data_IF_341622788105
#
_entry.id   IF_341622788105
#
_cell.length_a   1.000
_cell.length_b   1.000
_cell.length_c   1.000
_cell.angle_alpha   90.00
_cell.angle_beta   90.00
_cell.angle_gamma   90.00
#
_symmetry.space_group_name_H-M   'P 1'
#
loop_
_entity.id
_entity.type
_entity.pdbx_description
1 polymer ?
#
# COMPACT_ATOMS: atom_id res chain seq x y z
N UNK A 1 50.57 -12.00 18.08
CA UNK A 1 50.17 -12.95 16.53
C UNK A 1 48.66 -13.91 16.39
N UNK A 2 48.59 -14.55 17.81
CA UNK A 2 47.53 -15.59 17.52
C UNK A 2 46.00 -14.97 18.17
N UNK A 3 46.10 -14.07 18.92
CA UNK A 3 44.56 -12.69 19.18
C UNK A 3 43.98 -12.53 17.92
N UNK A 4 44.61 -12.35 16.95
CA UNK A 4 44.64 -11.69 15.48
C UNK A 4 43.86 -12.89 14.37
N UNK A 5 44.54 -13.83 15.02
CA UNK A 5 43.84 -14.76 14.22
C UNK A 5 42.79 -15.34 14.66
N UNK A 6 42.49 -15.64 15.87
CA UNK A 6 40.93 -16.26 16.64
C UNK A 6 40.48 -14.73 16.25
N UNK A 7 40.75 -13.57 16.31
CA UNK A 7 39.47 -12.50 16.15
C UNK A 7 38.96 -12.87 14.75
N UNK A 8 39.63 -12.94 13.47
CA UNK A 8 39.50 -13.01 12.29
C UNK A 8 38.89 -14.42 11.69
N UNK A 9 38.71 -15.10 12.70
CA UNK A 9 38.38 -16.83 12.58
C UNK A 9 36.56 -16.47 13.43
N UNK A 10 36.54 -15.93 13.97
CA UNK A 10 35.51 -15.37 14.76
C UNK A 10 34.48 -14.82 14.19
N UNK A 11 34.75 -13.37 13.70
CA UNK A 11 34.47 -12.83 12.14
C UNK A 11 34.07 -13.56 11.25
N UNK A 12 34.50 -14.46 10.67
CA UNK A 12 34.14 -15.09 9.61
C UNK A 12 33.16 -15.96 10.21
N UNK A 13 32.86 -16.52 11.22
CA UNK A 13 31.99 -17.69 11.33
C UNK A 13 30.76 -16.69 11.40
N UNK A 14 30.94 -16.01 12.59
CA UNK A 14 29.61 -14.79 12.32
C UNK A 14 29.46 -14.58 11.20
N UNK A 15 30.19 -13.89 10.08
CA UNK A 15 29.63 -13.43 9.15
C UNK A 15 28.92 -14.90 8.02
N UNK A 16 29.46 -16.00 7.94
CA UNK A 16 29.13 -17.23 7.44
C UNK A 16 27.80 -17.15 8.17
N UNK A 17 27.42 -17.41 9.21
CA UNK A 17 26.41 -18.00 10.44
C UNK A 17 25.86 -16.25 10.09
N UNK A 18 25.66 -15.11 9.48
CA UNK A 18 24.67 -14.33 9.45
C UNK A 18 24.06 -14.78 7.55
N UNK A 19 24.99 -14.59 6.94
CA UNK A 19 24.82 -14.62 5.39
C UNK A 19 24.10 -16.06 5.11
N UNK A 20 24.42 -17.33 5.89
CA UNK A 20 23.69 -18.63 6.09
C UNK A 20 21.59 -17.90 6.89
N UNK A 21 21.36 -17.39 7.34
CA UNK A 21 20.56 -17.01 7.82
C UNK A 21 20.25 -15.49 7.07
N UNK A 22 20.68 -15.02 6.54
CA UNK A 22 19.73 -13.94 5.02
C UNK A 22 19.60 -14.93 4.19
N UNK A 23 19.96 -16.19 3.87
CA UNK A 23 19.77 -16.90 2.55
C UNK A 23 18.65 -17.79 3.40
N UNK A 24 18.51 -18.40 4.33
CA UNK A 24 17.67 -19.22 4.67
C UNK A 24 16.52 -18.95 5.06
N UNK A 25 16.21 -17.70 5.77
CA UNK A 25 15.27 -17.06 6.15
C UNK A 25 14.38 -16.14 5.52
N UNK A 26 12.97 -16.88 5.33
CA UNK A 26 11.65 -16.91 4.90
C UNK A 26 11.63 -15.28 5.07
N UNK A 27 11.86 -14.37 4.26
CA UNK A 27 11.51 -12.95 4.31
C UNK A 27 9.62 -12.40 4.15
N UNK A 28 9.45 -11.78 5.10
CA UNK A 28 7.99 -10.86 5.28
C UNK A 28 8.09 -9.79 3.90
N UNK A 29 7.07 -10.01 3.21
CA UNK A 29 7.01 -9.57 1.82
C UNK A 29 5.63 -8.46 2.22
N UNK A 30 6.21 -7.28 2.02
CA UNK A 30 5.32 -5.93 2.26
C UNK A 30 5.02 -5.56 0.51
N UNK A 31 4.16 -5.24 0.18
CA UNK A 31 3.17 -4.25 -1.27
C UNK A 31 2.83 -2.99 -0.59
N UNK A 32 3.42 -2.31 -1.06
CA UNK A 32 2.93 -1.01 -0.75
C UNK A 32 3.09 0.26 -2.07
N UNK A 33 1.34 0.68 -2.05
CA UNK A 33 1.09 1.40 -3.27
C UNK A 33 0.60 2.78 -2.80
N UNK A 34 1.34 3.99 -3.67
CA UNK A 34 1.55 5.21 -3.08
C UNK A 34 -0.05 5.82 -3.17
N UNK A 35 -0.45 6.48 -2.95
CA UNK A 35 -1.45 8.00 -3.32
C UNK A 35 -0.90 8.92 -4.51
N UNK A 36 -2.19 9.85 -4.47
CA UNK A 36 -1.60 10.89 -5.52
C UNK A 36 -2.30 10.54 -6.98
N UNK A 37 -2.46 11.16 -7.53
CA UNK A 37 -3.09 11.36 -9.31
C UNK A 37 -4.85 10.72 -9.16
N UNK A 38 -4.93 10.89 -9.97
CA UNK A 38 -7.01 10.37 -10.39
C UNK A 38 -6.57 9.23 -11.37
N UNK A 39 -5.35 8.65 -11.67
CA UNK A 39 -5.74 7.78 -13.01
C UNK A 39 -4.45 6.22 -12.54
N UNK A 40 -4.07 6.31 -11.57
CA UNK A 40 -3.07 5.01 -10.59
C UNK A 40 -2.38 4.69 -12.05
N UNK A 41 -2.33 5.45 -13.27
CA UNK A 41 -1.20 4.62 -14.44
C UNK A 41 -0.06 4.03 -13.58
N UNK A 42 0.60 4.67 -13.15
CA UNK A 42 1.92 3.74 -12.68
C UNK A 42 2.16 2.87 -11.81
N UNK A 43 1.56 2.51 -10.84
CA UNK A 43 1.03 1.44 -10.18
C UNK A 43 -0.12 0.63 -10.29
N UNK A 44 -0.87 0.61 -11.51
CA UNK A 44 -1.62 0.23 -12.05
C UNK A 44 -0.72 -0.41 -13.32
N UNK A 45 0.16 0.22 -13.94
CA UNK A 45 1.03 -0.90 -15.48
C UNK A 45 1.82 -1.59 -14.23
N UNK A 46 2.75 -1.46 -13.10
CA UNK A 46 3.63 -1.92 -12.21
C UNK A 46 2.70 -3.46 -11.69
N UNK A 47 1.71 -3.15 -11.34
CA UNK A 47 0.74 -4.27 -10.62
C UNK A 47 0.33 -5.30 -11.65
N UNK A 48 0.06 -4.78 -12.73
CA UNK A 48 -0.35 -5.79 -13.98
C UNK A 48 0.81 -6.37 -14.52
N UNK A 49 1.67 -6.05 -14.79
CA UNK A 49 3.51 -6.31 -15.15
C UNK A 49 3.90 -7.19 -13.76
N UNK A 50 3.60 -7.38 -13.06
CA UNK A 50 3.89 -7.97 -11.57
C UNK A 50 3.15 -8.67 -11.39
N UNK A 51 1.68 -9.03 -11.51
CA UNK A 51 0.92 -10.14 -11.65
C UNK A 51 1.06 -11.06 -12.85
N UNK A 52 1.56 -10.89 -13.97
CA UNK A 52 2.08 -11.45 -15.24
C UNK A 52 3.64 -12.33 -14.79
N UNK A 53 4.35 -11.26 -14.47
CA UNK A 53 5.68 -12.52 -13.97
C UNK A 53 5.67 -13.03 -13.19
N UNK A 54 4.89 -12.88 -12.08
CA UNK A 54 4.41 -14.02 -10.93
C UNK A 54 3.68 -15.73 -11.77
N UNK A 55 2.79 -15.32 -13.00
CA UNK A 55 2.22 -16.22 -13.45
C UNK A 55 3.54 -16.91 -14.18
N UNK A 56 4.00 -16.53 -15.12
CA UNK A 56 5.19 -16.66 -15.75
C UNK A 56 6.08 -17.49 -15.12
N UNK A 57 6.65 -16.85 -14.16
CA UNK A 57 8.13 -17.61 -13.94
C UNK A 57 7.38 -18.50 -12.39
N UNK A 58 5.78 -18.97 -12.03
CA UNK A 58 5.39 -20.06 -10.92
C UNK A 58 4.96 -20.78 -12.06
N UNK A 59 4.74 -20.70 -13.72
CA UNK A 59 4.01 -21.69 -14.33
C UNK A 59 2.61 -21.92 -14.08
N UNK A 60 1.90 -20.97 -13.17
CA UNK A 60 0.53 -21.02 -12.22
C UNK A 60 -0.60 -19.48 -12.60
N UNK A 61 -0.69 -20.15 -13.81
CA UNK A 61 -2.11 -19.67 -13.95
C UNK A 61 -3.01 -18.63 -13.54
N UNK A 62 -3.14 -19.36 -12.35
CA UNK A 62 -4.41 -18.78 -11.59
C UNK A 62 -3.70 -17.85 -10.35
N UNK A 63 -2.00 -17.83 -9.97
CA UNK A 63 -1.91 -17.11 -9.43
C UNK A 63 -2.15 -15.47 -9.40
N UNK A 64 -2.22 -14.81 -8.07
CA UNK A 64 -2.26 -13.93 -7.82
C UNK A 64 -1.60 -12.73 -6.77
N UNK A 65 -1.28 -11.63 -6.90
CA UNK A 65 -0.43 -10.83 -5.88
C UNK A 65 -0.38 -11.09 -4.75
N UNK A 66 -1.62 -11.54 -4.04
CA UNK A 66 -2.12 -11.73 -2.62
C UNK A 66 -1.69 -13.48 -2.59
N UNK A 67 -1.36 -14.04 -3.43
CA UNK A 67 -0.80 -15.45 -2.93
C UNK A 67 1.11 -15.75 -2.47
N UNK A 68 1.58 -13.83 -2.67
CA UNK A 68 2.99 -14.19 -2.65
C UNK A 68 3.19 -12.82 -1.71
N UNK A 69 2.34 -11.93 -1.51
CA UNK A 69 2.68 -11.24 -0.53
C UNK A 69 1.96 -11.23 1.34
N UNK A 70 2.39 -10.81 2.20
CA UNK A 70 2.00 -10.92 3.40
C UNK A 70 1.35 -10.29 4.59
N UNK A 71 1.65 -8.84 3.08
CA UNK A 71 0.96 -7.77 3.60
C UNK A 71 1.08 -6.58 2.57
N UNK A 72 -0.29 -5.69 2.61
CA UNK A 72 -0.34 -4.87 1.70
C UNK A 72 -0.93 -3.45 2.06
N UNK A 73 -0.15 -2.31 1.15
CA UNK A 73 -0.47 -1.15 2.41
C UNK A 73 -0.83 -0.53 1.08
N UNK A 74 -2.01 0.80 1.11
CA UNK A 74 -2.39 2.00 0.33
C UNK A 74 -2.63 3.12 0.96
N UNK A 75 -2.15 4.37 -0.37
CA UNK A 75 -2.99 5.73 0.57
C UNK A 75 -3.75 6.23 -1.16
N UNK A 76 -4.78 6.65 -0.62
CA UNK A 76 -5.84 6.88 -2.24
C UNK A 76 -6.06 6.40 -2.92
N UNK A 77 -5.71 6.42 -4.20
CA UNK A 77 -6.12 5.65 -5.46
C UNK A 77 -5.06 4.04 -5.05
N UNK A 78 -3.90 4.41 -4.44
CA UNK A 78 -2.69 3.19 -3.95
C UNK A 78 -3.98 1.71 -2.81
N UNK A 79 -4.74 2.45 -2.39
CA UNK A 79 -5.76 2.34 -1.35
C UNK A 79 -7.02 1.67 -1.88
N UNK A 80 -7.71 1.76 -3.04
CA UNK A 80 -8.32 1.06 -3.42
C UNK A 80 -7.66 0.00 -4.43
N UNK A 81 -6.94 0.15 -5.48
CA UNK A 81 -6.02 -1.04 -5.47
C UNK A 81 -5.95 -2.07 -4.45
N UNK A 82 -5.39 -1.77 -3.05
CA UNK A 82 -4.81 -2.30 -2.59
C UNK A 82 -6.01 -3.43 -1.49
N UNK A 83 -6.89 -2.74 -1.49
CA UNK A 83 -8.17 -3.04 -0.99
C UNK A 83 -8.85 -3.99 -2.27
N UNK A 84 -9.29 -3.93 -3.30
CA UNK A 84 -9.46 -4.47 -4.58
C UNK A 84 -8.48 -6.31 -4.47
N UNK A 85 -7.66 -6.07 -4.60
CA UNK A 85 -6.36 -7.20 -4.78
C UNK A 85 -6.37 -8.03 -3.17
N UNK A 86 -7.24 -7.16 -2.49
CA UNK A 86 -6.91 -8.03 -1.01
C UNK A 86 -8.26 -7.96 -0.30
N UNK A 87 -9.65 -8.08 -0.87
CA UNK A 87 -10.80 -8.13 -0.53
C UNK A 87 -10.80 -9.68 -0.88
N UNK A 88 -11.96 -10.08 0.56
CA UNK A 88 -12.04 -11.88 0.11
C UNK A 88 -13.51 -11.69 -0.06
N UNK A 89 -12.93 -13.02 -1.36
CA UNK A 89 -14.69 -13.16 -1.96
C UNK A 89 -15.48 -14.07 -1.77
N UNK A 90 -15.19 -14.53 -0.21
CA UNK A 90 -15.75 -15.23 0.50
C UNK A 90 -14.79 -17.07 0.34
N UNK A 91 -14.18 -17.28 -0.38
CA UNK A 91 -13.75 -18.35 -0.42
C UNK A 91 -11.99 -18.21 0.33
N UNK A 92 -11.62 -17.50 0.29
CA UNK A 92 -10.32 -16.99 1.38
C UNK A 92 -9.31 -16.45 -0.50
N UNK A 93 -10.03 -16.18 -1.36
CA UNK A 93 -9.15 -15.66 -2.73
C UNK A 93 -9.36 -14.13 -2.95
N UNK A 94 -8.96 -13.25 -3.19
CA UNK A 94 -9.18 -11.60 -3.41
C UNK A 94 -10.36 -11.94 -4.10
N UNK A 95 -10.65 -10.86 -4.50
CA UNK A 95 -12.24 -10.70 -5.12
C UNK A 95 -11.88 -9.94 -6.85
N UNK A 96 -10.41 -9.90 -6.72
CA UNK A 96 -10.03 -9.16 -8.46
C UNK A 96 -9.16 -9.07 -8.49
N UNK A 97 -8.35 -9.80 -9.61
CA UNK A 97 -6.99 -9.86 -9.84
C UNK A 97 -6.58 -8.40 -10.26
N UNK A 98 -4.87 -8.45 -10.59
CA UNK A 98 -4.07 -7.04 -11.07
C UNK A 98 -5.12 -6.84 -12.05
N UNK A 99 -5.74 -7.15 -12.88
CA UNK A 99 -5.84 -6.57 -13.95
C UNK A 99 -7.70 -6.46 -14.23
N UNK A 100 -8.18 -6.96 -13.66
CA UNK A 100 -9.50 -6.65 -13.31
C UNK A 100 -9.76 -5.20 -12.23
N UNK A 101 -8.79 -5.34 -11.07
CA UNK A 101 -8.29 -4.00 -10.29
C UNK A 101 -8.12 -2.68 -11.13
N UNK A 102 -7.15 -3.07 -12.18
CA UNK A 102 -6.74 -1.87 -12.93
C UNK A 102 -8.19 -1.61 -14.04
N UNK A 103 -8.61 -2.34 -14.74
CA UNK A 103 -9.68 -2.17 -15.45
C UNK A 103 -10.71 -1.99 -14.95
N UNK A 104 -11.09 -1.90 -13.53
CA UNK A 104 -12.40 -1.08 -13.33
C UNK A 104 -11.92 0.05 -12.71
N UNK A 105 -11.28 0.30 -12.32
CA UNK A 105 -10.46 1.61 -11.79
C UNK A 105 -10.69 2.57 -12.69
N UNK A 106 -10.09 1.93 -14.18
CA UNK A 106 -9.77 2.96 -15.73
C UNK A 106 -11.27 2.94 -15.82
N UNK A 107 -11.93 2.16 -16.27
CA UNK A 107 -13.71 2.36 -16.64
C UNK A 107 -14.36 3.30 -15.62
N UNK A 108 -14.20 2.97 -14.21
CA UNK A 108 -14.50 3.60 -13.40
C UNK A 108 -13.84 5.19 -12.97
N UNK A 109 -13.14 5.50 -13.60
CA UNK A 109 -12.38 6.82 -13.54
C UNK A 109 -13.63 8.35 -13.58
N UNK A 110 -14.31 8.34 -14.20
CA UNK A 110 -15.04 9.72 -15.08
C UNK A 110 -16.09 9.63 -13.49
N UNK A 111 -16.32 8.23 -12.76
CA UNK A 111 -17.62 8.35 -11.50
C UNK A 111 -16.91 8.30 -10.72
N UNK A 112 -15.35 7.81 -10.66
CA UNK A 112 -14.95 7.86 -9.05
C UNK A 112 -15.01 9.93 -8.89
N UNK A 113 -14.06 10.38 -10.13
CA UNK A 113 -13.49 11.73 -10.08
C UNK A 113 -14.67 12.86 -10.87
N UNK A 114 -16.39 12.30 -10.78
CA UNK A 114 -16.94 13.34 -11.48
C UNK A 114 -17.22 14.22 -11.02
N UNK A 115 -17.28 15.59 -11.80
CA UNK A 115 -17.29 16.81 -11.21
C UNK A 115 -18.88 17.04 -10.58
N UNK A 116 -18.61 17.91 -9.46
CA UNK A 116 -20.37 17.97 -9.37
C UNK A 116 -20.66 19.50 -9.57
N UNK A 117 -21.97 19.19 -10.43
CA UNK A 117 -21.96 20.26 -11.54
C UNK A 117 -23.16 21.72 -10.17
N UNK A 118 -22.49 22.65 -9.95
CA UNK A 118 -22.96 23.17 -8.92
C UNK A 118 -22.78 24.90 -9.56
N UNK A 119 -24.12 25.07 -9.76
CA UNK A 119 -24.35 26.38 -10.63
C UNK A 119 -23.59 27.56 -10.85
N UNK A 120 -23.14 28.66 -11.41
CA UNK A 120 -22.41 29.45 -12.15
C UNK A 120 -21.55 30.27 -11.50
N UNK A 121 -21.73 30.20 -10.54
CA UNK A 121 -21.06 30.94 -9.48
C UNK A 121 -19.73 30.29 -8.91
N UNK A 122 -20.00 29.32 -8.58
CA UNK A 122 -18.65 28.14 -8.08
C UNK A 122 -17.58 28.07 -8.31
N UNK A 123 -16.75 28.84 -7.96
CA UNK A 123 -15.10 29.12 -8.61
C UNK A 123 -14.39 28.18 -8.19
N UNK A 124 -14.72 27.03 -6.90
CA UNK A 124 -13.76 25.56 -6.48
C UNK A 124 -14.21 24.68 -7.51
N UNK A 125 -13.90 23.52 -8.05
CA UNK A 125 -14.42 22.37 -8.67
C UNK A 125 -14.40 21.11 -7.42
N UNK A 126 -15.19 21.16 -7.11
CA UNK A 126 -15.67 19.87 -5.71
C UNK A 126 -16.09 18.70 -6.84
N UNK A 127 -15.16 17.47 -6.31
CA UNK A 127 -16.11 16.22 -6.86
C UNK A 127 -17.81 15.79 -6.86
N UNK A 128 -18.21 14.88 -6.75
CA UNK A 128 -19.40 13.94 -6.46
C UNK A 128 -18.83 13.14 -5.18
N UNK A 129 -19.28 13.45 -4.15
CA UNK A 129 -19.16 12.28 -2.94
C UNK A 129 -19.83 11.48 -3.26
N UNK A 130 -21.27 11.16 -4.04
CA UNK A 130 -21.92 10.25 -3.66
C UNK A 130 -21.43 9.68 -4.95
N UNK A 131 -21.20 10.20 -6.26
CA UNK A 131 -20.66 8.91 -7.45
C UNK A 131 -19.36 8.29 -7.04
N UNK A 132 -18.71 8.87 -6.07
CA UNK A 132 -17.39 7.62 -5.70
C UNK A 132 -17.91 6.97 -4.64
N UNK A 133 -18.74 7.16 -3.27
CA UNK A 133 -19.26 6.58 -2.70
C UNK A 133 -20.08 5.17 -3.66
N UNK A 134 -20.93 5.61 -4.24
CA UNK A 134 -21.69 4.34 -4.90
C UNK A 134 -20.52 3.43 -5.75
N UNK A 135 -19.78 3.96 -6.56
CA UNK A 135 -18.28 3.02 -7.03
C UNK A 135 -17.53 2.23 -6.21
N UNK A 136 -17.66 3.31 -4.74
CA UNK A 136 -16.41 2.05 -3.96
C UNK A 136 -17.83 0.75 -3.36
N UNK A 137 -18.83 1.40 -3.14
CA UNK A 137 -19.97 0.43 -2.60
C UNK A 137 -19.84 -0.84 -3.51
N UNK A 138 -19.70 -0.16 -5.08
CA UNK A 138 -19.73 -1.67 -5.59
C UNK A 138 -19.18 -2.35 -6.13
N UNK A 139 -17.74 -1.75 -5.92
CA UNK A 139 -16.23 -2.84 -5.98
C UNK A 139 -16.10 -2.98 -4.97
N UNK A 140 -16.58 -2.78 -3.74
CA UNK A 140 -16.03 -3.45 -2.45
C UNK A 140 -17.01 -4.10 -1.55
N UNK A 141 -18.03 -4.98 -2.45
CA UNK A 141 -18.98 -5.31 -1.99
C UNK A 141 -18.74 -7.06 -2.55
N UNK A 142 -19.21 -8.63 -1.89
CA UNK A 142 -19.47 -9.49 -2.63
C UNK A 142 -20.14 -10.02 -3.04
N UNK A 143 -19.93 -10.16 -4.85
CA UNK A 143 -20.27 -10.79 -5.70
C UNK A 143 -21.50 -11.45 -5.37
N UNK A 144 -21.23 -12.91 -4.70
CA UNK A 144 -22.26 -13.22 -3.84
C UNK A 144 -23.47 -13.05 -3.65
N UNK A 145 -23.28 -12.27 -2.46
CA UNK A 145 -24.36 -11.80 -1.81
C UNK A 145 -24.90 -10.80 -1.73
N UNK A 146 -24.29 -9.59 -2.09
CA UNK A 146 -23.98 -8.41 -1.90
C UNK A 146 -23.48 -7.63 -0.82
N UNK A 147 -23.02 -8.58 0.04
CA UNK A 147 -22.55 -7.80 1.46
C UNK A 147 -21.77 -7.07 1.31
N UNK A 148 -21.57 -5.46 1.69
CA UNK A 148 -20.38 -4.79 2.07
C UNK A 148 -19.56 -5.20 3.16
N UNK A 149 -17.86 -5.94 2.23
CA UNK A 149 -16.91 -6.17 3.22
C UNK A 149 -16.69 -4.82 3.94
N UNK A 150 -15.57 -5.68 5.01
CA UNK A 150 -14.66 -5.06 6.10
C UNK A 150 -13.42 -5.08 6.20
N UNK A 151 -12.83 -4.41 6.62
CA UNK A 151 -11.27 -4.34 7.04
C UNK A 151 -11.20 -6.14 7.16
N UNK A 152 -11.54 -6.87 8.33
CA UNK A 152 -12.06 -8.26 8.67
C UNK A 152 -12.01 -9.18 7.03
N UNK A 153 -12.57 -8.42 6.22
CA UNK A 153 -13.45 -9.48 5.04
C UNK A 153 -12.26 -9.35 4.01
N UNK A 154 -10.82 -9.52 4.29
CA UNK A 154 -9.55 -9.44 3.29
C UNK A 154 -8.96 -10.63 3.87
N UNK A 155 -8.21 -11.35 2.90
CA UNK A 155 -7.65 -12.65 2.40
C UNK A 155 -5.91 -12.37 3.06
N UNK A 156 -5.68 -10.89 2.83
CA UNK A 156 -4.41 -10.39 3.75
C UNK A 156 -3.64 -9.14 4.54
N UNK A 157 -3.06 -9.32 5.16
CA UNK A 157 -3.17 -8.07 6.44
C UNK A 157 -3.41 -6.36 5.19
N UNK A 158 -4.09 -6.04 5.79
CA UNK A 158 -3.78 -4.34 4.49
C UNK A 158 -3.81 -2.91 5.62
N UNK A 159 -3.33 -2.48 5.09
CA UNK A 159 -2.81 -0.91 6.25
C UNK A 159 -3.51 0.10 5.21
N UNK A 160 -4.26 1.17 5.29
CA UNK A 160 -5.06 2.20 4.84
C UNK A 160 -4.45 3.31 5.73
N UNK A 161 -3.93 4.32 5.47
CA UNK A 161 -3.92 5.46 6.34
C UNK A 161 -4.88 6.95 6.21
N UNK A 162 -5.45 7.66 7.03
CA UNK A 162 -6.00 8.72 6.51
C UNK A 162 -5.15 9.79 7.64
N UNK A 163 -5.68 11.19 7.94
CA UNK A 163 -5.50 12.11 8.85
C UNK A 163 -7.07 12.23 9.41
N UNK A 164 -7.29 11.93 10.72
CA UNK A 164 -8.04 12.12 11.58
C UNK A 164 -7.97 13.76 12.41
N UNK A 165 -9.45 14.54 11.71
CA UNK A 165 -9.16 16.09 12.09
C UNK A 165 -9.41 15.80 13.32
N UNK A 166 -10.07 14.49 14.27
CA UNK A 166 -10.82 15.10 15.28
C UNK A 166 -9.63 14.60 16.48
N UNK A 167 -8.60 13.84 16.34
CA UNK A 167 -7.46 13.49 16.98
C UNK A 167 -6.43 14.41 16.56
N UNK A 168 -6.41 14.93 15.35
CA UNK A 168 -5.19 15.50 14.84
C UNK A 168 -4.15 14.95 14.21
N UNK A 169 -4.67 13.59 14.19
CA UNK A 169 -3.42 12.83 13.81
C UNK A 169 -3.65 11.86 12.61
N UNK A 170 -2.60 11.53 12.21
CA UNK A 170 -2.68 10.32 11.34
C UNK A 170 -3.07 8.96 11.86
N UNK A 171 -4.29 8.50 11.10
CA UNK A 171 -4.84 7.22 11.80
C UNK A 171 -4.60 6.23 10.82
N UNK A 172 -4.22 5.05 10.96
CA UNK A 172 -3.91 3.90 10.13
C UNK A 172 -5.00 2.31 9.85
N UNK A 173 -6.10 2.37 9.09
CA UNK A 173 -7.14 1.44 9.59
C UNK A 173 -6.18 0.20 8.88
N UNK A 174 -5.89 -1.28 9.99
CA UNK A 174 -5.49 -2.20 9.80
C UNK A 174 -6.68 -3.27 9.93
N UNK A 175 -6.57 -4.40 9.37
CA UNK A 175 -7.04 -6.22 9.35
C UNK A 175 -6.61 -6.26 10.97
N UNK A 176 -5.46 -6.74 11.52
CA UNK A 176 -4.81 -6.76 12.59
C UNK A 176 -5.76 -5.98 13.87
N UNK A 177 -5.87 -4.70 14.05
CA UNK A 177 -6.97 -3.57 14.58
C UNK A 177 -8.43 -4.21 14.83
N UNK A 178 -8.64 -4.07 13.47
CA UNK A 178 -9.94 -4.72 12.81
C UNK A 178 -10.47 -5.97 13.61
N UNK A 179 -9.32 -6.94 14.09
CA UNK A 179 -9.65 -7.99 14.60
C UNK A 179 -9.80 -8.25 15.60
N UNK A 180 -8.71 -7.43 16.26
CA UNK A 180 -8.56 -7.50 17.82
C UNK A 180 -9.85 -6.86 18.71
N UNK A 181 -10.48 -5.92 17.81
CA UNK A 181 -11.84 -5.59 18.10
C UNK A 181 -12.65 -4.91 17.35
N UNK A 182 -13.89 -5.01 17.22
CA UNK A 182 -14.96 -4.43 16.60
C UNK A 182 -14.88 -2.73 16.19
N UNK A 183 -14.62 -2.02 17.31
CA UNK A 183 -14.84 -0.78 17.40
C UNK A 183 -13.61 0.10 16.28
N UNK A 184 -12.31 -1.17 15.51
CA UNK A 184 -11.66 -0.77 14.49
C UNK A 184 -11.99 -1.43 13.72
N UNK A 185 -13.20 -2.07 13.28
CA UNK A 185 -14.28 -2.69 12.35
C UNK A 185 -14.57 -1.96 11.42
N UNK A 186 -13.97 -1.61 9.77
CA UNK A 186 -15.03 -0.38 9.71
C UNK A 186 -15.07 -0.95 7.96
N UNK A 187 -16.17 -0.69 7.50
CA UNK A 187 -16.77 -1.02 6.29
C UNK A 187 -15.65 -0.35 4.97
N UNK A 188 -15.25 -1.58 4.34
CA UNK A 188 -13.82 -0.97 3.31
C UNK A 188 -14.02 -0.06 2.75
N UNK A 189 -15.11 -0.02 1.70
CA UNK A 189 -15.68 1.36 1.17
C UNK A 189 -15.37 2.35 1.73
N UNK A 190 -15.97 2.67 3.26
CA UNK A 190 -15.81 3.66 4.04
C UNK A 190 -14.25 4.21 3.95
N UNK A 191 -12.90 2.98 4.32
CA UNK A 191 -12.03 3.01 4.65
C UNK A 191 -11.18 3.82 3.55
N UNK A 192 -11.39 3.33 2.62
CA UNK A 192 -11.32 3.86 0.96
C UNK A 192 -11.51 5.14 0.53
N UNK A 193 -13.02 5.73 0.77
CA UNK A 193 -13.24 7.01 1.08
C UNK A 193 -12.67 8.14 1.57
N UNK A 194 -12.37 7.43 2.96
CA UNK A 194 -11.52 8.11 3.89
C UNK A 194 -10.12 8.77 3.32
N UNK A 195 -9.68 7.62 2.91
CA UNK A 195 -8.03 8.12 2.27
C UNK A 195 -7.93 8.81 1.28
N UNK A 196 -9.09 8.81 0.27
CA UNK A 196 -9.51 9.72 -1.08
C UNK A 196 -10.12 10.69 -0.76
N UNK A 197 -10.06 11.50 0.59
CA UNK A 197 -10.84 12.94 1.00
C UNK A 197 -10.12 13.60 0.53
N UNK A 198 -9.54 13.98 -0.60
CA UNK A 198 -8.55 15.18 -0.76
C UNK A 198 -9.23 16.59 -0.42
N UNK A 199 -8.84 16.89 0.50
CA UNK A 199 -8.55 18.80 0.67
C UNK A 199 -9.27 19.54 -0.45
N UNK A 200 -10.30 20.41 -1.11
CA UNK A 200 -10.50 21.15 -1.88
C UNK A 200 -10.59 20.77 -3.05
N UNK A 201 -11.24 19.29 -3.21
CA UNK A 201 -11.97 18.61 -3.99
C UNK A 201 -13.07 17.57 -3.47
N UNK A 202 -12.96 17.12 -2.06
CA UNK A 202 -14.14 16.83 -1.37
C UNK A 202 -14.44 17.59 0.43
N UNK A 203 -15.02 16.95 0.86
CA UNK A 203 -15.33 17.72 2.53
C UNK A 203 -15.02 16.75 2.82
N UNK A 204 -14.22 16.91 4.29
CA UNK A 204 -13.72 15.72 5.08
C UNK A 204 -14.75 14.82 5.53
N UNK A 205 -14.81 13.54 5.21
CA UNK A 205 -15.36 12.59 5.50
C UNK A 205 -15.42 11.69 7.09
N UNK A 206 -17.18 12.17 7.31
CA UNK A 206 -17.42 11.27 8.73
C UNK A 206 -18.33 10.06 8.53
N UNK A 207 -17.40 8.88 9.33
CA UNK A 207 -18.06 7.57 9.61
C UNK A 207 -17.87 6.94 10.80
N UNK A 208 -18.24 5.97 10.94
CA UNK A 208 -18.24 4.98 12.19
C UNK A 208 -17.91 3.71 11.95
N UNK A 209 -17.06 3.05 12.99
CA UNK A 209 -16.83 1.95 12.74
C UNK A 209 -18.00 0.68 12.66
N UNK A 210 -17.49 -0.46 12.50
CA UNK A 210 -19.08 -1.59 12.32
C UNK A 210 -20.42 -1.57 13.68
N UNK A 211 -19.50 -1.23 14.80
CA UNK A 211 -20.37 -1.26 16.24
C UNK A 211 -20.82 0.43 16.49
N UNK A 212 -20.07 1.03 15.59
CA UNK A 212 -20.84 2.49 16.00
C UNK A 212 -19.78 3.55 17.28
N UNK A 213 -18.67 2.54 17.72
CA UNK A 213 -18.31 2.75 18.67
C UNK A 213 -16.86 4.13 18.52
N UNK A 214 -16.07 3.99 17.29
CA UNK A 214 -15.56 4.60 16.77
C UNK A 214 -15.97 5.24 16.26
N UNK A 215 -15.26 6.57 15.90
CA UNK A 215 -16.23 7.19 14.87
C UNK A 215 -14.70 8.30 13.98
N UNK A 216 -14.52 8.44 13.01
CA UNK A 216 -13.59 9.71 12.34
C UNK A 216 -14.09 10.19 11.58
N UNK A 217 -13.13 11.04 11.61
CA UNK A 217 -13.40 12.78 10.50
C UNK A 217 -11.98 12.87 9.57
N UNK A 218 -12.42 11.63 8.81
CA UNK A 218 -10.90 11.70 8.07
C UNK A 218 -10.97 13.02 6.77
N UNK A 219 -9.85 13.48 6.22
CA UNK A 219 -9.14 13.31 5.11
C UNK A 219 -8.43 12.87 4.68
N UNK A 220 -7.93 12.84 3.12
CA UNK A 220 -6.90 12.33 2.45
C UNK A 220 -5.83 12.09 3.17
N UNK A 221 -5.35 10.48 3.31
CA UNK A 221 -3.88 10.07 3.53
C UNK A 221 -2.69 10.43 3.14
N UNK A 222 -2.77 11.09 1.88
CA UNK A 222 -1.49 11.19 1.28
C UNK A 222 -1.07 12.61 1.79
N UNK A 223 -1.75 13.53 2.32
CA UNK A 223 -1.20 14.94 3.36
C UNK A 223 -0.19 14.23 4.30
N UNK A 224 -0.43 12.95 4.89
CA UNK A 224 0.79 12.57 5.58
C UNK A 224 1.45 11.06 5.23
N UNK A 225 0.78 10.09 4.63
CA UNK A 225 1.42 9.11 4.09
C UNK A 225 1.59 8.65 2.99
N UNK A 226 1.30 9.24 1.87
CA UNK A 226 1.18 9.36 0.32
C UNK A 226 2.13 8.08 0.15
N UNK A 227 3.10 7.95 1.01
CA UNK A 227 3.74 6.55 0.75
C UNK A 227 3.88 6.08 1.88
N UNK A 228 2.79 4.67 2.04
CA UNK A 228 2.37 4.10 3.11
C UNK A 228 3.65 3.13 3.38
N UNK A 229 4.56 2.85 3.08
CA UNK A 229 5.44 1.97 3.03
C UNK A 229 6.45 1.98 4.64
N UNK A 230 6.52 2.96 4.94
CA UNK A 230 7.62 3.19 6.56
C UNK A 230 6.13 2.93 7.36
N UNK A 231 4.66 2.90 6.97
CA UNK A 231 3.96 1.96 8.55
C UNK A 231 3.64 0.89 7.87
N UNK A 232 4.07 0.27 7.21
CA UNK A 232 3.98 -1.01 6.77
C UNK A 232 4.83 -1.70 7.37
N UNK A 233 6.11 -1.53 7.12
CA UNK A 233 7.51 -1.83 7.95
C UNK A 233 7.10 -1.38 9.04
N UNK A 234 7.17 -0.76 9.81
CA UNK A 234 6.49 -0.45 11.42
C UNK A 234 5.89 -1.05 11.74
N UNK A 235 4.62 -1.08 11.17
CA UNK A 235 3.32 -2.25 11.30
C UNK A 235 3.96 -3.70 11.50
N UNK A 236 4.74 -4.42 10.51
CA UNK A 236 5.55 -5.23 10.66
C UNK A 236 6.46 -5.92 11.77
N UNK A 237 6.97 -4.79 11.55
CA UNK A 237 8.71 -4.58 12.86
C UNK A 237 7.52 -4.97 14.55
N UNK A 238 6.47 -4.14 14.02
CA UNK A 238 6.01 -3.69 15.88
C UNK A 238 4.92 -5.29 16.23
N UNK A 239 4.52 -5.86 14.94
CA UNK A 239 2.97 -6.56 15.10
C UNK A 239 3.33 -8.18 15.40
N UNK A 240 4.03 -8.18 16.33
CA UNK A 240 4.79 -9.73 16.43
C UNK A 240 3.59 -10.85 16.43
N UNK A 241 2.15 -10.54 17.25
CA UNK A 241 1.25 -11.72 16.53
C UNK A 241 0.84 -12.02 15.51
N UNK A 242 1.35 -11.03 14.28
CA UNK A 242 1.12 -11.33 12.71
C UNK A 242 2.63 -12.08 12.23
N UNK A 243 3.38 -10.98 12.97
CA UNK A 243 4.67 -11.57 12.32
C UNK A 243 5.49 -11.74 13.63
N UNK A 244 5.77 -13.06 14.04
CA UNK A 244 6.40 -13.09 15.17
C UNK A 244 8.28 -13.13 14.68
N UNK A 245 8.40 -13.63 13.49
CA UNK A 245 9.54 -14.02 12.77
C UNK A 245 10.52 -13.16 12.83
N UNK A 246 9.92 -12.08 12.27
CA UNK A 246 10.72 -10.24 12.16
C UNK A 246 11.49 -9.30 12.91
N UNK A 247 12.41 -9.31 13.47
CA UNK A 247 13.03 -8.69 14.04
C UNK A 247 14.24 -7.48 13.70
N UNK A 248 14.11 -7.01 12.67
CA UNK A 248 14.41 -6.10 11.83
C UNK A 248 14.44 -5.74 9.94
N UNK A 249 14.68 -5.26 9.86
CA UNK A 249 14.56 -4.86 7.96
C UNK A 249 15.36 -6.03 7.63
N UNK A 250 15.84 -6.17 7.62
CA UNK A 250 17.02 -7.58 6.95
C UNK A 250 16.09 -8.65 6.66
N UNK A 251 14.75 -9.13 7.77
CA UNK A 251 14.04 -10.40 7.55
C UNK A 251 12.83 -9.43 6.72
N UNK A 252 12.90 -8.74 6.01
CA UNK A 252 11.45 -7.53 5.14
C UNK A 252 12.10 -7.82 3.42
N UNK A 253 11.12 -8.34 2.56
CA UNK A 253 11.26 -7.82 1.22
C UNK A 253 9.84 -6.77 0.35
N UNK A 254 10.63 -6.39 0.66
CA UNK A 254 9.57 -4.60 -0.09
C UNK A 254 9.63 -4.78 -1.44
N UNK A 255 8.41 -3.99 -1.82
CA UNK A 255 8.22 -3.50 -3.20
C UNK A 255 7.15 -2.47 -3.11
N UNK A 256 7.50 -1.09 -3.34
CA UNK A 256 6.69 -0.09 -3.21
C UNK A 256 6.75 0.99 -4.63
N UNK A 257 5.51 1.27 -4.87
CA UNK A 257 5.15 1.18 -5.99
C UNK A 257 4.05 2.66 -5.59
N UNK A 258 4.97 3.65 -6.61
CA UNK A 258 4.58 4.93 -6.62
C UNK A 258 3.50 5.43 -7.54
N UNK A 259 2.97 6.67 -7.64
CA UNK A 259 2.01 7.16 -8.41
C UNK A 259 2.02 8.23 -10.00
N UNK A 260 3.82 8.26 -9.80
CA UNK A 260 4.55 9.00 -10.57
C UNK A 260 4.62 10.55 -9.93
N UNK A 261 5.80 11.59 -9.68
CA UNK A 261 5.65 12.88 -9.78
C UNK A 261 4.38 13.65 -10.12
N UNK A 262 3.86 14.11 -8.84
CA UNK A 262 2.89 15.35 -9.29
C UNK A 262 3.36 16.19 -10.42
N UNK A 263 2.60 16.28 -11.77
CA UNK A 263 3.46 17.17 -12.70
C UNK A 263 4.53 18.47 -12.39
N UNK A 264 5.76 17.83 -12.12
CA UNK A 264 6.40 19.19 -12.57
C UNK A 264 6.63 20.12 -13.52
N UNK A 265 5.89 20.03 -14.36
CA UNK A 265 5.47 21.03 -15.25
C UNK A 265 4.36 22.18 -14.85
N UNK A 266 3.37 21.69 -13.67
CA UNK A 266 2.16 23.00 -13.55
C UNK A 266 2.67 23.28 -12.24
N UNK A 267 3.90 22.40 -11.29
CA UNK A 267 4.01 22.86 -10.72
C UNK A 267 5.23 24.53 -10.75
N UNK A 268 6.31 24.19 -11.85
CA UNK A 268 6.84 24.69 -12.25
C UNK A 268 6.23 26.13 -12.90
N UNK A 269 5.18 26.09 -13.74
CA UNK A 269 4.07 27.07 -14.20
C UNK A 269 3.64 27.77 -12.85
N UNK A 270 2.97 27.12 -12.02
CA UNK A 270 2.46 27.78 -10.86
C UNK A 270 2.83 29.04 -10.21
N UNK A 271 5.01 28.31 -10.04
CA UNK A 271 5.54 29.52 -8.99
C UNK A 271 6.25 30.46 -10.43
N UNK A 272 5.90 30.59 -11.70
CA UNK A 272 6.91 31.76 -12.13
C UNK A 272 5.83 33.06 -11.43
N UNK A 273 4.72 33.23 -11.24
CA UNK A 273 4.37 35.07 -10.55
C UNK A 273 4.92 34.98 -9.25
N UNK A 274 5.85 34.13 -8.47
CA UNK A 274 6.26 33.98 -7.60
C UNK A 274 5.30 34.01 -6.44
N UNK A 275 4.42 33.63 -6.77
CA UNK A 275 3.24 33.36 -5.01
C UNK A 275 2.98 31.53 -5.75
N UNK A 276 3.37 30.66 -4.42
CA UNK A 276 2.80 29.14 -4.57
C UNK A 276 1.02 29.26 -4.21
N UNK A 277 0.41 29.15 -5.36
CA UNK A 277 -1.01 28.27 -4.63
C UNK A 277 -0.89 27.52 -3.55
N UNK A 278 -2.02 27.23 -2.77
CA UNK A 278 -2.65 26.07 -1.84
C UNK A 278 -2.17 25.09 -2.20
N UNK A 279 -3.32 24.61 -3.59
CA UNK A 279 -2.82 22.85 -3.86
C UNK A 279 -1.63 22.81 -4.32
N UNK A 280 -0.25 24.29 -4.90
CA UNK A 280 1.09 23.74 -5.28
C UNK A 280 1.47 23.23 -3.56
N UNK A 281 1.26 23.85 -2.57
CA UNK A 281 1.64 23.82 -1.19
C UNK A 281 1.45 22.18 -0.50
N UNK A 282 0.22 21.71 -0.85
CA UNK A 282 -0.24 20.66 -0.94
C UNK A 282 0.46 19.39 -1.47
N UNK A 283 0.45 19.64 -3.01
CA UNK A 283 1.32 18.63 -3.61
C UNK A 283 2.64 18.42 -3.62
N UNK A 284 3.53 19.88 -3.15
CA UNK A 284 4.53 20.00 -2.98
C UNK A 284 5.45 18.68 -1.23
N UNK A 285 3.82 19.17 -0.10
CA UNK A 285 4.33 18.49 0.51
C UNK A 285 3.77 16.97 0.95
N UNK A 286 2.84 16.91 -0.36
CA UNK A 286 2.41 15.11 -0.36
C UNK A 286 3.93 14.75 -1.22
N UNK A 287 4.39 15.25 -2.51
CA UNK A 287 5.66 14.74 -2.43
C UNK A 287 7.19 14.95 -1.85
N UNK A 288 7.01 15.91 -1.09
CA UNK A 288 8.13 16.06 0.10
C UNK A 288 8.11 14.50 0.94
N UNK A 289 6.69 14.42 1.58
CA UNK A 289 6.72 13.19 2.51
C UNK A 289 6.91 11.78 1.95
N UNK A 290 6.70 11.61 0.59
CA UNK A 290 6.87 10.26 0.04
C UNK A 290 8.15 10.67 -0.39
N UNK A 291 8.88 11.37 -0.86
CA UNK A 291 10.80 11.52 -1.04
C UNK A 291 10.93 11.20 0.11
N UNK A 292 10.41 12.03 1.39
CA UNK A 292 11.54 11.54 2.85
C UNK A 292 11.53 9.67 3.23
N UNK A 293 9.98 9.49 2.90
CA UNK A 293 10.04 7.90 3.22
C UNK A 293 10.83 7.06 2.87
N UNK A 294 10.86 7.69 1.48
CA UNK A 294 11.84 6.37 0.19
C UNK A 294 13.27 6.56 0.70
N UNK A 295 13.88 7.83 1.10
CA UNK A 295 15.26 8.11 1.16
C UNK A 295 15.57 7.42 2.93
N UNK A 296 14.83 7.63 3.52
CA UNK A 296 14.64 7.07 4.68
C UNK A 296 14.92 5.13 4.47
N UNK A 297 13.65 4.53 3.84
CA UNK A 297 13.93 3.19 3.39
C UNK A 297 15.11 2.73 2.73
N UNK A 298 15.61 3.61 1.66
CA UNK A 298 16.62 3.22 0.72
C UNK A 298 18.10 3.11 2.05
N UNK A 299 17.69 4.43 3.28
CA UNK A 299 19.51 4.13 3.87
C UNK A 299 19.02 2.84 4.80
N UNK A 300 17.66 2.39 5.55
CA UNK A 300 17.81 1.68 6.11
C UNK A 300 17.92 0.18 5.60
N UNK A 301 17.69 0.01 3.88
CA UNK A 301 17.73 -0.73 3.68
C UNK A 301 18.88 -1.19 2.66
N UNK A 302 20.42 -0.16 3.33
CA UNK A 302 21.73 -0.18 2.67
C UNK A 302 22.39 -0.82 2.19
N UNK A 303 22.16 -1.89 3.54
CA UNK A 303 22.80 -3.11 3.54
C UNK A 303 22.60 -4.23 2.52
N UNK A 304 21.06 -4.37 2.28
CA UNK A 304 20.57 -5.07 1.10
C UNK A 304 19.72 -4.31 0.39
N UNK A 305 20.35 -3.41 -0.51
CA UNK A 305 19.11 -2.66 -1.11
C UNK A 305 18.63 -2.91 -2.52
N UNK A 306 18.61 -4.43 -2.54
CA UNK A 306 17.67 -5.24 -3.31
C UNK A 306 16.36 -5.74 -2.98
N UNK A 307 16.57 -5.73 -1.40
CA UNK A 307 15.11 -6.20 -0.66
C UNK A 307 14.32 -5.04 -0.50
N UNK A 308 14.66 -3.71 -1.14
CA UNK A 308 13.97 -2.50 -0.72
C UNK A 308 14.21 -1.85 -2.35
N UNK A 309 12.58 -2.43 -3.29
CA UNK A 309 12.47 -1.66 -4.36
C UNK A 309 11.45 -0.84 -4.56
N UNK A 310 11.88 0.26 -5.27
CA UNK A 310 10.53 1.52 -5.65
C UNK A 310 10.55 1.49 -7.27
N UNK A 311 9.79 1.83 -7.83
CA UNK A 311 8.72 1.95 -8.73
C UNK A 311 8.51 3.54 -9.03
N UNK A 312 9.18 3.53 -9.90
CA UNK A 312 8.21 5.32 -9.92
C UNK A 312 8.81 5.83 -11.28
N UNK A 313 7.62 6.45 -11.90
CA UNK A 313 7.88 7.28 -12.89
C UNK A 313 7.80 8.55 -12.89
N UNK A 314 8.56 9.10 -14.24
CA UNK A 314 8.93 11.09 -14.38
C UNK A 314 7.73 11.47 -14.87
N UNK A 315 6.21 11.07 -15.31
CA UNK A 315 5.06 12.04 -15.71
C UNK A 315 4.08 11.46 -15.83
N UNK A 316 3.55 12.69 -17.04
CA UNK A 316 1.70 12.24 -16.91
C UNK A 316 1.65 11.79 -18.44
N UNK A 317 0.59 10.93 -18.19
CA UNK A 317 -0.16 11.04 -19.72
C UNK A 317 0.46 9.81 -20.66
N UNK A 318 0.99 8.75 -19.91
CA UNK A 318 1.87 7.51 -20.89
C UNK A 318 0.84 6.56 -20.46
N UNK A 319 1.64 5.94 -21.63
CA UNK A 319 1.10 4.46 -21.67
C UNK A 319 1.70 3.19 -20.56
N UNK A 320 1.12 2.25 -20.56
CA UNK A 320 1.59 1.01 -19.62
C UNK A 320 3.03 0.73 -20.15
N UNK A 321 3.56 0.67 -21.27
CA UNK A 321 4.70 0.39 -22.09
C UNK A 321 5.71 1.53 -21.90
N UNK A 322 5.68 2.91 -21.82
CA UNK A 322 6.28 3.37 -21.75
C UNK A 322 6.78 3.78 -20.10
N UNK A 323 5.71 3.45 -19.22
CA UNK A 323 5.82 3.84 -17.88
C UNK A 323 7.07 2.25 -17.45
N UNK A 324 6.70 0.99 -17.90
CA UNK A 324 7.70 0.27 -17.96
C UNK A 324 9.12 0.00 -18.28
N UNK A 325 8.94 0.98 -19.46
CA UNK A 325 10.39 0.97 -20.35
C UNK A 325 11.28 2.16 -19.51
N UNK A 326 10.49 3.24 -18.74
CA UNK A 326 11.45 4.15 -18.11
C UNK A 326 12.38 3.35 -17.16
N UNK A 327 13.50 4.16 -16.75
CA UNK A 327 14.58 3.93 -16.20
C UNK A 327 14.34 3.80 -14.91
N UNK A 328 14.50 3.20 -13.69
CA UNK A 328 13.97 3.41 -12.26
C UNK A 328 14.78 4.97 -11.83
N UNK A 329 14.04 5.49 -10.88
CA UNK A 329 14.69 6.47 -10.15
C UNK A 329 15.10 5.80 -8.48
N UNK A 330 16.08 6.51 -8.36
CA UNK A 330 16.60 6.01 -6.92
C UNK A 330 16.84 7.40 -5.98
N UNK A 331 15.96 7.58 -4.91
CA UNK A 331 15.86 8.54 -3.93
C UNK A 331 17.28 8.76 -2.97
N UNK A 332 18.43 9.38 -3.13
CA UNK A 332 19.40 9.45 -2.74
C UNK A 332 19.56 10.25 -1.42
N UNK A 333 20.15 9.89 -0.66
CA UNK A 333 19.93 10.59 0.94
C UNK A 333 20.68 12.15 0.79
N UNK A 334 19.31 13.14 0.98
CA UNK A 334 20.22 14.17 1.07
C UNK A 334 20.63 14.77 -0.97
N UNK A 335 20.94 13.98 -1.40
CA UNK A 335 21.28 13.93 -2.64
C UNK A 335 20.30 14.16 -4.16
N UNK A 336 19.58 14.39 -3.66
CA UNK A 336 18.00 14.07 -4.72
C UNK A 336 17.82 13.03 -5.21
N UNK A 337 17.77 12.73 -6.57
CA UNK A 337 17.17 11.66 -7.26
C UNK A 337 18.26 11.28 -8.06
N UNK A 338 18.47 9.68 -8.40
CA UNK A 338 19.30 9.68 -9.21
C UNK A 338 18.44 8.78 -10.25
N UNK A 339 19.27 8.61 -12.04
CA UNK A 339 18.14 7.63 -12.85
C UNK A 339 19.40 6.34 -12.67
N UNK A 340 18.71 5.23 -12.62
CA UNK A 340 19.02 4.30 -12.88
C UNK A 340 19.42 3.38 -14.36
N UNK A 341 20.57 2.44 -14.11
CA UNK A 341 20.68 1.36 -15.71
C UNK A 341 19.46 1.10 -16.36
N UNK A 342 18.74 0.24 -15.14
CA UNK A 342 17.35 -1.04 -15.45
C UNK A 342 15.98 0.42 -15.30
N UNK A 343 15.42 -0.90 -16.29
CA UNK A 343 13.75 0.03 -16.59
C UNK A 343 13.22 -0.45 -15.45
N UNK A 344 12.03 0.62 -14.94
CA UNK A 344 11.36 -0.56 -13.74
C UNK A 344 10.68 -2.17 -14.45
N UNK A 345 10.45 -2.12 -15.73
CA UNK A 345 10.21 -3.84 -15.86
C UNK A 345 11.33 -4.67 -15.62
N UNK A 346 12.44 -4.23 -15.54
CA UNK A 346 13.99 -5.07 -15.42
C UNK A 346 13.68 -5.06 -14.11
N UNK A 347 13.70 -3.90 -13.39
CA UNK A 347 13.74 -4.23 -11.50
C UNK A 347 12.52 -5.20 -11.12
N UNK A 348 11.13 -5.13 -11.67
CA UNK A 348 9.73 -5.70 -10.98
C UNK A 348 10.28 -7.60 -11.33
N UNK A 349 11.26 -7.43 -12.58
CA UNK A 349 11.20 -9.21 -12.97
C UNK A 349 12.15 -9.62 -12.24
N UNK A 350 13.18 -8.94 -11.99
CA UNK A 350 14.21 -8.80 -10.70
C UNK A 350 14.22 -9.28 -9.17
N UNK A 351 12.86 -8.34 -9.25
CA UNK A 351 12.35 -8.79 -7.51
C UNK A 351 11.40 -9.94 -7.21
N UNK A 352 10.60 -10.12 -8.81
CA UNK A 352 9.72 -11.26 -8.93
C UNK A 352 10.30 -12.61 -8.63
N UNK A 353 11.75 -12.77 -9.04
CA UNK A 353 12.63 -13.57 -9.14
C UNK A 353 12.87 -14.07 -7.95
N UNK A 354 13.18 -13.12 -6.86
CA UNK A 354 13.38 -13.65 -5.84
C UNK A 354 12.00 -13.65 -4.98
N UNK A 355 10.88 -12.36 -4.94
CA UNK A 355 9.55 -13.19 -4.83
C UNK A 355 9.41 -14.72 -4.74
N UNK A 356 9.40 -15.26 -6.11
CA UNK A 356 8.78 -16.17 -6.56
C UNK A 356 9.70 -17.89 -5.57
N UNK A 357 11.01 -17.48 -5.64
CA UNK A 357 12.31 -18.53 -4.86
C UNK A 357 11.83 -18.56 -3.44
N UNK A 358 11.18 -17.91 -2.77
CA UNK A 358 10.65 -17.80 -1.36
C UNK A 358 9.10 -18.51 -1.29
N UNK A 359 8.89 -19.05 -2.19
CA UNK A 359 7.41 -20.23 -2.60
C UNK A 359 5.90 -18.88 -2.10
N UNK A 360 5.07 -19.40 -2.38
CA UNK A 360 3.80 -18.52 -2.03
C UNK A 360 3.79 -17.99 -0.21
N UNK A 361 2.99 -17.19 0.03
CA UNK A 361 2.93 -16.78 1.07
C UNK A 361 1.81 -17.97 2.14
N UNK A 362 2.88 -18.29 3.43
CA UNK A 362 2.83 -19.22 4.21
C UNK A 362 2.26 -18.77 5.52
N UNK A 363 1.80 -17.66 5.70
CA UNK A 363 0.98 -16.57 6.81
C UNK A 363 -0.28 -17.28 7.09
N UNK A 364 -0.39 -18.20 8.63
CA UNK A 364 -1.60 -18.91 8.88
C UNK A 364 -2.68 -18.40 8.48
N UNK A 365 -3.81 -18.65 7.62
CA UNK A 365 -4.97 -18.03 7.84
C UNK A 365 -5.24 -17.12 8.79
N UNK A 366 -5.48 -16.15 8.89
CA UNK A 366 -5.97 -15.13 10.16
C UNK A 366 -6.80 -15.33 10.76
N UNK A 367 -6.26 -15.70 12.28
CA UNK A 367 -6.95 -15.85 13.49
C UNK A 367 -8.48 -15.59 13.67
N UNK A 368 -9.15 -14.66 12.65
CA UNK A 368 -10.58 -14.31 12.39
C UNK A 368 -11.55 -15.63 12.12
N UNK A 369 -10.91 -16.79 11.12
CA UNK A 369 -11.95 -17.93 11.33
C UNK A 369 -11.77 -18.54 11.92
N UNK A 370 -11.04 -18.75 13.33
CA UNK A 370 -11.48 -19.77 14.22
C UNK A 370 -11.81 -19.31 15.60
N UNK A 371 -12.30 -17.88 15.53
CA UNK A 371 -12.88 -17.56 16.87
C UNK A 371 -14.40 -18.32 16.94
N UNK A 372 -14.93 -19.47 16.65
CA UNK A 372 -16.18 -19.84 17.34
C UNK A 372 -15.57 -20.03 19.16
N UNK A 373 -15.68 -19.03 20.07
CA UNK A 373 -15.31 -19.41 21.38
C UNK A 373 -16.55 -19.94 21.69
N UNK A 374 -16.29 -21.41 21.91
CA UNK A 374 -16.86 -22.24 22.45
C UNK A 374 -17.48 -21.58 24.26
N UNK A 375 -18.47 -21.43 24.43
CA UNK A 375 -19.11 -20.79 26.11
C UNK A 375 -18.36 -22.02 27.22
N UNK A 376 -17.21 -21.22 28.10
CA UNK A 376 -16.53 -22.31 28.99
C UNK A 376 -18.30 -22.81 29.90
N UNK A 377 -18.22 -24.12 30.21
CA UNK A 377 -19.58 -24.41 30.90
C UNK A 377 -19.33 -23.93 32.49
N UNK A 378 -20.02 -22.79 32.76
CA UNK A 378 -20.33 -22.66 34.63
C UNK A 378 -20.29 -24.08 34.90
N UNK A 379 -19.80 -24.24 36.03
CA UNK A 379 -19.70 -25.43 36.93
C UNK A 379 -20.32 -25.03 37.68
N UNK A 380 -21.72 -25.57 38.27
CA UNK A 380 -22.43 -24.90 39.04
C UNK A 380 -21.59 -25.75 40.61
N UNK A 381 -21.48 -25.19 41.17
CA UNK A 381 -20.99 -26.04 42.54
C UNK A 381 -22.08 -26.10 43.53
N UNK A 382 -22.38 -27.34 43.83
CA UNK A 382 -23.13 -27.49 44.85
C UNK A 382 -22.79 -27.39 46.41
#
# INVERSE_FOLDING_TARGET
>A
MELSKVTLEIFSKLEQKWLSHCETSKKTRILSIDGGGTTGIVAGAALLHLEQQIRLQTGDSDAQIADFFDIVAGTGIGAILAAMITADDGSGRPLYTAKDAVHVITEKNSELYKPKTTGVFCRRRRLSSRSMDSVLKQVLQRREDGKLLTLKDTCKPLLIPCFDLKSSAPFVFSRAGASESPSFNFELWKVCRATTATPSLFKPFHFTSVDGKTSCSAVDGGLVMNNPTAAAVTHVLHNKRDFPTVNGVEDLLVLSLGNGASSGTQARKICDNGECSTSCVVDIAADGVSETIDQMLGNAFCWNHTDYVRIQAMGLGRTREEVLKERGLESLAFGGKRLLKESNEERIDSFVQRLVASGKSSLPPSPCKHSAVTPLAVAEAR
#
